data_IF_483493409455
#
_entry.id   IF_483493409455
#
_cell.length_a   1.000
_cell.length_b   1.000
_cell.length_c   1.000
_cell.angle_alpha   90.00
_cell.angle_beta   90.00
_cell.angle_gamma   90.00
#
_symmetry.space_group_name_H-M   'P 1'
#
loop_
_entity.id
_entity.type
_entity.pdbx_description
1 polymer ?
#
# COMPACT_ATOMS: atom_id res chain seq x y z
N UNK A 1 -40.18 -36.63 -7.28
CA UNK A 1 -39.47 -36.35 -8.41
C UNK A 1 -38.62 -34.98 -8.50
N UNK A 2 -37.44 -35.30 -8.41
CA UNK A 2 -36.23 -35.49 -9.26
C UNK A 2 -36.31 -33.92 -10.01
N UNK A 3 -35.43 -33.07 -9.52
CA UNK A 3 -34.73 -32.39 -10.19
C UNK A 3 -33.52 -32.93 -10.67
N UNK A 4 -33.17 -32.56 -12.59
CA UNK A 4 -32.11 -33.37 -13.16
C UNK A 4 -30.76 -32.89 -12.67
N UNK A 5 -29.40 -33.62 -12.07
CA UNK A 5 -28.55 -33.34 -11.28
C UNK A 5 -27.46 -32.76 -12.70
N UNK A 6 -27.31 -31.76 -13.12
CA UNK A 6 -26.25 -31.19 -13.48
C UNK A 6 -24.84 -30.83 -12.60
N UNK A 7 -23.77 -31.63 -12.91
CA UNK A 7 -22.62 -31.96 -12.81
C UNK A 7 -21.16 -31.19 -13.18
N UNK A 8 -21.59 -30.09 -13.14
CA UNK A 8 -19.84 -29.32 -13.11
C UNK A 8 -19.74 -28.28 -12.40
N UNK A 9 -19.07 -28.52 -11.58
CA UNK A 9 -18.99 -27.23 -10.29
C UNK A 9 -17.77 -25.95 -11.08
N UNK A 10 -18.67 -24.62 -10.69
CA UNK A 10 -18.18 -23.47 -10.00
C UNK A 10 -18.84 -23.24 -9.43
N UNK A 11 -18.79 -22.64 -7.85
CA UNK A 11 -19.11 -21.53 -7.56
C UNK A 11 -17.89 -20.44 -7.44
N UNK A 12 -18.12 -19.80 -8.03
CA UNK A 12 -17.29 -18.87 -8.67
C UNK A 12 -17.74 -17.57 -7.72
N UNK A 13 -17.28 -16.81 -7.02
CA UNK A 13 -17.38 -15.40 -6.10
C UNK A 13 -17.96 -14.30 -7.27
N UNK A 14 -19.47 -14.00 -6.79
CA UNK A 14 -20.32 -13.40 -7.74
C UNK A 14 -19.92 -11.94 -7.36
N UNK A 15 -18.95 -11.11 -8.47
CA UNK A 15 -19.61 -9.53 -8.61
C UNK A 15 -20.78 -9.39 -9.62
N UNK A 16 -21.89 -8.69 -9.00
CA UNK A 16 -23.08 -8.07 -9.80
C UNK A 16 -22.76 -7.20 -11.01
N UNK A 17 -23.09 -7.81 -12.02
CA UNK A 17 -23.34 -6.87 -13.51
C UNK A 17 -23.57 -8.00 -13.98
N UNK A 18 -24.01 -7.64 -15.56
CA UNK A 18 -24.24 -8.63 -16.84
C UNK A 18 -23.17 -9.38 -16.93
N UNK A 19 -23.91 -10.49 -16.86
CA UNK A 19 -22.61 -11.76 -17.13
C UNK A 19 -21.79 -11.86 -18.50
N UNK A 20 -20.72 -11.23 -18.32
CA UNK A 20 -19.73 -11.21 -19.26
C UNK A 20 -19.48 -12.18 -19.13
N UNK A 21 -19.63 -13.11 -20.37
CA UNK A 21 -19.56 -14.20 -20.95
C UNK A 21 -18.18 -14.37 -21.79
N UNK A 22 -17.44 -14.31 -20.84
CA UNK A 22 -15.62 -14.46 -21.49
C UNK A 22 -15.71 -15.94 -22.31
N UNK A 23 -15.25 -15.46 -23.63
CA UNK A 23 -14.79 -16.41 -23.82
C UNK A 23 -13.24 -17.25 -23.51
N UNK A 24 -12.97 -18.28 -24.25
CA UNK A 24 -11.73 -18.78 -23.65
C UNK A 24 -10.67 -17.84 -23.58
N UNK A 25 -10.54 -17.47 -25.08
CA UNK A 25 -9.28 -16.20 -25.61
C UNK A 25 -9.43 -15.04 -24.45
N UNK A 26 -11.18 -14.15 -24.10
CA UNK A 26 -11.02 -13.29 -23.45
C UNK A 26 -10.37 -13.61 -22.11
N UNK A 27 -10.56 -14.97 -21.49
CA UNK A 27 -9.85 -15.39 -20.35
C UNK A 27 -8.54 -15.55 -20.11
N UNK A 28 -7.84 -15.74 -21.56
CA UNK A 28 -6.53 -15.58 -21.30
C UNK A 28 -6.09 -14.42 -21.04
N UNK A 29 -6.71 -13.67 -21.95
CA UNK A 29 -6.72 -12.45 -21.89
C UNK A 29 -6.46 -11.54 -20.37
N UNK A 30 -7.51 -11.43 -20.16
CA UNK A 30 -8.05 -10.75 -18.71
C UNK A 30 -6.89 -11.85 -17.49
N UNK A 31 -6.40 -13.02 -17.69
CA UNK A 31 -5.53 -13.65 -16.51
C UNK A 31 -4.16 -12.14 -16.90
N UNK A 32 -3.67 -12.98 -17.85
CA UNK A 32 -2.69 -12.09 -18.44
C UNK A 32 -1.94 -10.62 -17.94
N UNK A 33 -3.43 -9.76 -18.29
CA UNK A 33 -3.53 -8.27 -17.54
C UNK A 33 -3.61 -8.50 -16.25
N UNK A 34 -4.50 -8.93 -15.53
CA UNK A 34 -4.98 -8.93 -14.22
C UNK A 34 -3.33 -9.00 -14.02
N UNK A 35 -2.36 -10.13 -14.26
CA UNK A 35 -0.84 -10.67 -14.27
C UNK A 35 -0.03 -9.53 -13.68
N UNK A 36 -0.26 -9.02 -14.91
CA UNK A 36 1.05 -8.34 -15.32
C UNK A 36 0.54 -6.75 -14.52
N UNK A 37 -0.68 -6.37 -14.17
CA UNK A 37 -1.04 -5.44 -13.04
C UNK A 37 -0.77 -5.61 -12.23
N UNK A 38 -0.89 -6.77 -11.36
CA UNK A 38 -0.87 -7.60 -9.88
C UNK A 38 1.11 -7.26 -9.89
N UNK A 39 1.79 -7.62 -10.95
CA UNK A 39 3.45 -7.43 -10.89
C UNK A 39 3.42 -6.20 -10.89
N UNK A 40 3.46 -5.55 -11.65
CA UNK A 40 3.18 -3.43 -11.62
C UNK A 40 2.97 -3.01 -10.52
N UNK A 41 1.81 -3.42 -9.83
CA UNK A 41 1.54 -2.99 -8.45
C UNK A 41 2.23 -3.44 -7.21
N UNK A 42 2.42 -4.55 -7.09
CA UNK A 42 3.49 -5.26 -5.80
C UNK A 42 4.94 -5.00 -6.19
N UNK A 43 5.73 -4.50 -7.43
CA UNK A 43 6.78 -3.78 -7.86
C UNK A 43 6.45 -2.06 -7.69
N UNK A 44 5.30 -1.64 -7.48
CA UNK A 44 5.28 -0.53 -7.11
C UNK A 44 4.99 0.03 -5.63
N UNK A 45 6.32 0.20 -5.05
CA UNK A 45 6.05 0.49 -3.82
C UNK A 45 5.09 1.82 -3.35
N UNK A 46 3.59 1.78 -3.14
CA UNK A 46 2.97 2.99 -3.05
C UNK A 46 3.69 4.42 -2.68
N UNK A 47 4.82 4.00 -1.55
CA UNK A 47 5.23 5.30 -1.00
C UNK A 47 6.56 5.27 -1.22
N UNK A 48 7.38 6.34 -2.23
CA UNK A 48 8.98 6.39 -2.23
C UNK A 48 9.15 6.98 -1.06
N UNK A 49 9.84 6.42 -0.04
CA UNK A 49 9.87 6.74 1.02
C UNK A 49 11.51 6.22 1.15
N UNK A 50 12.73 7.24 1.26
CA UNK A 50 14.33 6.44 1.68
C UNK A 50 14.42 6.17 2.46
N UNK A 51 15.46 5.53 3.04
CA UNK A 51 15.70 4.98 4.72
C UNK A 51 15.86 6.00 5.93
N UNK A 52 16.44 6.89 5.36
CA UNK A 52 16.37 8.00 6.58
C UNK A 52 14.81 8.35 6.93
N UNK A 53 14.15 9.03 5.86
CA UNK A 53 12.66 9.33 6.06
C UNK A 53 12.19 8.55 7.06
N UNK A 54 12.18 6.98 6.36
CA UNK A 54 11.40 6.04 7.77
C UNK A 54 12.64 5.98 9.19
N UNK A 55 13.20 5.82 9.26
CA UNK A 55 14.25 6.28 10.53
C UNK A 55 13.46 7.31 11.06
N UNK A 56 13.16 8.48 10.06
CA UNK A 56 12.84 9.75 10.76
C UNK A 56 10.91 9.30 11.32
N UNK A 57 10.04 8.58 10.83
CA UNK A 57 9.05 8.34 11.13
C UNK A 57 9.24 7.49 12.19
N UNK A 58 9.93 6.42 12.59
CA UNK A 58 10.20 5.67 13.42
C UNK A 58 10.26 6.38 14.62
N UNK A 59 11.44 7.14 14.72
CA UNK A 59 12.04 8.08 16.04
C UNK A 59 10.49 8.88 16.21
N UNK A 60 10.00 9.51 15.64
CA UNK A 60 8.98 10.28 15.96
C UNK A 60 7.29 9.44 16.21
N UNK A 61 7.47 8.11 15.66
CA UNK A 61 6.37 7.39 16.27
C UNK A 61 6.63 6.46 17.88
N UNK A 62 7.95 6.60 18.39
CA UNK A 62 8.48 6.74 19.26
C UNK A 62 8.63 7.66 20.32
N UNK A 63 7.31 8.66 19.68
CA UNK A 63 6.87 9.72 20.64
C UNK A 63 8.47 11.41 20.88
N UNK A 64 9.20 11.27 19.88
CA UNK A 64 10.49 11.96 20.01
C UNK A 64 10.09 13.22 19.00
N UNK A 65 10.93 13.95 20.02
CA UNK A 65 10.72 15.77 19.30
C UNK A 65 11.40 15.69 18.13
N UNK A 66 12.01 16.51 17.20
CA UNK A 66 12.29 16.74 16.13
C UNK A 66 14.35 17.33 16.52
N UNK A 67 14.26 17.93 17.42
CA UNK A 67 15.87 18.12 18.26
C UNK A 67 16.37 16.24 19.07
N UNK A 68 15.03 15.58 19.10
CA UNK A 68 15.96 14.42 19.73
C UNK A 68 16.35 13.56 18.70
N UNK A 69 15.43 13.40 17.46
CA UNK A 69 15.35 12.89 16.61
C UNK A 69 16.95 13.44 15.47
N UNK A 70 17.16 14.54 15.29
CA UNK A 70 18.19 14.97 15.02
C UNK A 70 19.40 14.72 15.29
N UNK A 71 19.27 14.78 16.77
CA UNK A 71 20.80 14.07 18.14
C UNK A 71 21.03 12.92 17.60
N UNK A 72 19.76 11.82 17.49
CA UNK A 72 19.91 10.10 17.17
C UNK A 72 20.25 10.24 15.89
N UNK A 73 19.72 11.02 14.92
CA UNK A 73 20.45 10.34 13.57
C UNK A 73 21.62 11.34 12.83
N UNK A 74 22.29 12.27 14.12
CA UNK A 74 23.17 13.14 13.78
C UNK A 74 23.27 14.14 12.29
N UNK A 75 21.79 14.69 12.19
CA UNK A 75 21.60 15.76 11.32
C UNK A 75 20.72 16.83 12.06
N UNK A 76 20.62 18.22 11.12
CA UNK A 76 20.39 19.41 12.07
C UNK A 76 18.85 19.10 11.89
N UNK A 77 18.21 19.69 13.01
CA UNK A 77 16.58 19.76 12.63
C UNK A 77 15.61 20.28 12.00
N UNK A 78 17.24 21.25 11.14
CA UNK A 78 15.95 21.63 9.74
C UNK A 78 15.61 20.39 8.61
N UNK A 79 17.07 19.63 8.60
CA UNK A 79 16.89 18.41 7.80
C UNK A 79 15.83 17.27 8.30
N UNK A 80 15.48 17.29 9.50
CA UNK A 80 14.43 16.56 10.04
C UNK A 80 12.91 17.00 9.42
N UNK A 81 12.54 18.36 9.82
CA UNK A 81 11.36 18.60 9.62
C UNK A 81 11.55 18.92 7.72
N UNK A 82 12.19 18.85 6.96
CA UNK A 82 12.03 19.02 5.49
C UNK A 82 11.87 17.23 5.50
N UNK A 83 12.48 16.44 6.06
CA UNK A 83 12.31 15.24 6.19
C UNK A 83 10.63 14.21 6.14
N UNK A 84 10.54 15.46 7.45
CA UNK A 84 8.89 14.70 7.68
C UNK A 84 7.84 15.56 6.97
N UNK A 85 8.47 16.80 6.44
CA UNK A 85 7.20 17.38 4.89
C UNK A 85 7.36 16.02 3.64
N UNK A 86 8.57 15.70 3.81
CA UNK A 86 8.23 14.69 2.42
C UNK A 86 7.63 13.45 2.79
N UNK A 87 7.59 12.89 3.90
CA UNK A 87 7.03 11.65 4.34
C UNK A 87 5.30 12.27 4.55
N UNK A 88 4.90 13.44 4.72
CA UNK A 88 3.99 14.13 4.74
C UNK A 88 3.53 13.82 3.47
N UNK A 89 3.77 14.19 2.19
CA UNK A 89 3.79 14.11 1.23
C UNK A 89 3.26 12.69 0.45
N UNK A 90 4.63 12.00 0.97
CA UNK A 90 4.55 10.92 -0.04
C UNK A 90 3.20 9.98 0.46
N UNK A 91 2.78 10.14 2.31
CA UNK A 91 1.74 9.02 2.85
C UNK A 91 0.59 10.37 2.39
N UNK A 92 0.55 11.25 1.54
CA UNK A 92 -0.52 11.97 1.95
C UNK A 92 -1.33 12.32 2.85
N UNK A 93 -0.46 12.91 3.54
CA UNK A 93 -1.06 13.11 5.55
C UNK A 93 -1.11 14.56 5.76
N UNK A 94 -2.13 14.64 6.39
CA UNK A 94 -2.47 16.50 6.86
C UNK A 94 -1.28 16.95 7.94
N UNK A 95 -1.17 15.94 8.93
CA UNK A 95 -0.01 16.37 9.97
C UNK A 95 0.82 15.09 10.13
N UNK A 96 1.83 15.48 11.32
CA UNK A 96 2.75 14.27 11.94
C UNK A 96 2.06 13.17 12.36
N UNK A 97 1.19 13.09 12.96
CA UNK A 97 0.52 12.19 13.69
C UNK A 97 -0.38 11.00 12.26
N UNK A 98 -1.06 11.52 11.46
CA UNK A 98 -1.47 11.39 10.55
C UNK A 98 -0.67 10.86 10.23
N UNK A 99 0.14 11.04 9.67
CA UNK A 99 2.06 10.46 8.93
C UNK A 99 2.34 8.87 9.34
N UNK A 100 2.01 8.96 10.75
CA UNK A 100 3.30 8.03 11.41
C UNK A 100 1.84 6.63 11.25
N UNK A 101 0.56 7.14 11.73
CA UNK A 101 -0.31 6.23 11.79
C UNK A 101 -0.47 5.79 10.34
N UNK A 102 -0.39 6.54 9.31
CA UNK A 102 -0.47 5.81 7.85
C UNK A 102 0.91 4.65 7.71
N UNK A 103 2.03 5.14 7.56
CA UNK A 103 2.91 4.37 8.07
C UNK A 103 2.95 3.14 8.76
N UNK A 104 2.59 3.27 9.66
CA UNK A 104 2.41 2.06 10.45
C UNK A 104 1.01 1.11 9.99
N UNK A 105 0.49 1.52 9.46
CA UNK A 105 -1.22 1.03 8.82
C UNK A 105 -0.85 0.41 7.36
N UNK A 106 0.31 0.81 6.87
CA UNK A 106 1.04 0.23 5.68
C UNK A 106 2.21 -0.28 5.80
N UNK A 107 2.37 -0.98 6.88
CA UNK A 107 3.81 -1.70 7.37
C UNK A 107 5.27 -1.44 6.88
N UNK A 108 5.38 0.45 7.00
CA UNK A 108 6.31 0.60 6.21
C UNK A 108 6.90 1.09 8.03
N UNK A 109 6.73 1.18 9.09
CA UNK A 109 7.13 1.28 10.32
C UNK A 109 6.63 0.32 11.32
N UNK A 110 7.30 -0.52 12.51
CA UNK A 110 6.29 -1.28 13.21
C UNK A 110 7.82 -1.91 13.77
#
# INVERSE_FOLDING_TARGET
>A
MIFPRDETGVHGLGFFGPSMILDDSSRLTLAFFAHANMERMLRARPYRLTPRQLDTLRWAAEGKTDQEIASVLGISGHTVDKYMRQCKEALNAANRTAAIVRAIRYGLIG
#
